data_IF_348919776905
#
_entry.id   IF_348919776905
#
_cell.length_a   1.000
_cell.length_b   1.000
_cell.length_c   1.000
_cell.angle_alpha   90.00
_cell.angle_beta   90.00
_cell.angle_gamma   90.00
#
_symmetry.space_group_name_H-M   'P 1'
#
loop_
_entity.id
_entity.type
_entity.pdbx_description
1 polymer ?
#
# COMPACT_ATOMS: atom_id res chain seq x y z
N UNK A 1 -9.86 -8.32 13.82
CA UNK A 1 -8.36 -9.27 13.18
C UNK A 1 -7.56 -7.67 13.43
N UNK A 2 -5.97 -8.46 14.24
CA UNK A 2 -4.73 -7.84 14.09
C UNK A 2 -4.21 -8.09 13.26
N UNK A 3 -3.04 -7.39 13.07
CA UNK A 3 -2.22 -7.65 11.77
C UNK A 3 -0.85 -8.39 13.06
N UNK A 4 -0.06 -9.05 12.18
CA UNK A 4 0.98 -10.06 12.88
C UNK A 4 2.07 -9.02 13.47
N UNK A 5 2.68 -9.22 14.67
CA UNK A 5 3.72 -8.66 14.79
C UNK A 5 4.84 -8.83 13.66
N UNK A 6 5.67 -7.99 14.13
CA UNK A 6 6.68 -7.74 12.82
C UNK A 6 6.39 -7.34 11.62
N UNK A 7 5.20 -7.44 10.91
CA UNK A 7 5.08 -6.88 9.81
C UNK A 7 4.58 -4.68 10.26
N UNK A 8 4.52 -4.35 9.00
CA UNK A 8 4.82 -2.68 9.43
C UNK A 8 2.97 -2.36 10.01
N UNK A 9 1.91 -2.61 9.83
CA UNK A 9 1.18 -2.39 10.59
C UNK A 9 1.30 -3.18 11.89
N UNK A 10 1.87 -4.31 12.36
CA UNK A 10 1.78 -4.86 13.43
C UNK A 10 2.91 -4.08 14.72
N UNK A 11 3.74 -3.20 14.19
CA UNK A 11 4.58 -2.54 14.50
C UNK A 11 4.03 -1.19 14.88
N UNK A 12 3.50 -0.94 13.80
CA UNK A 12 3.39 1.13 13.97
C UNK A 12 1.76 1.48 13.57
N UNK A 13 0.95 0.55 13.70
CA UNK A 13 -0.86 0.84 13.22
C UNK A 13 -0.92 0.63 14.69
N UNK A 14 -2.05 1.73 15.18
CA UNK A 14 -2.86 2.17 16.14
C UNK A 14 -4.37 1.75 16.01
N UNK A 15 -5.30 2.02 15.04
CA UNK A 15 -6.42 1.03 14.20
C UNK A 15 -6.32 0.66 13.02
N UNK A 16 -7.54 -0.26 12.75
CA UNK A 16 -8.01 -0.46 11.30
C UNK A 16 -7.79 0.72 10.81
N UNK A 17 -8.04 2.22 10.60
CA UNK A 17 -8.28 3.02 10.29
C UNK A 17 -6.81 3.62 9.77
N UNK A 18 -6.19 3.82 10.97
CA UNK A 18 -4.90 4.49 11.07
C UNK A 18 -3.72 3.34 11.04
N UNK A 19 -3.46 2.49 9.98
CA UNK A 19 -2.64 1.67 9.67
C UNK A 19 -1.22 1.38 8.87
N UNK A 20 -1.38 2.86 8.72
CA UNK A 20 0.33 3.41 8.38
C UNK A 20 0.63 3.43 7.18
N UNK A 21 0.24 2.58 6.35
CA UNK A 21 0.57 1.86 4.93
C UNK A 21 -0.61 1.27 4.15
N UNK A 22 -0.52 1.86 3.09
CA UNK A 22 -1.61 0.99 1.70
C UNK A 22 -0.19 0.75 1.04
N UNK A 23 -0.98 -0.60 0.02
CA UNK A 23 -0.36 -1.34 -0.53
C UNK A 23 -1.25 -1.77 -1.88
N UNK A 24 -1.31 -2.05 -2.87
CA UNK A 24 -1.88 -2.22 -4.23
C UNK A 24 -2.48 -3.99 -3.54
N UNK A 25 -4.12 -4.29 -3.49
CA UNK A 25 -3.70 -5.89 -3.52
C UNK A 25 -3.71 -7.02 -4.51
N UNK A 26 -3.85 -6.59 -6.16
CA UNK A 26 -3.13 -7.42 -7.02
C UNK A 26 -2.39 -6.25 -7.94
N UNK A 27 -2.05 -6.93 -9.10
CA UNK A 27 -1.18 -6.00 -10.10
C UNK A 27 -1.95 -5.34 -10.84
N UNK A 28 -3.05 -5.60 -11.66
CA UNK A 28 -4.20 -4.75 -12.11
C UNK A 28 -4.00 -3.65 -11.15
N UNK A 29 -4.79 -3.46 -10.07
CA UNK A 29 -4.78 -2.71 -8.90
C UNK A 29 -3.47 -1.89 -8.89
N UNK A 30 -2.46 -2.54 -8.82
CA UNK A 30 -1.38 -1.42 -8.89
C UNK A 30 -1.00 -0.61 -10.38
N UNK A 31 -0.86 -1.52 -11.03
CA UNK A 31 -0.81 -0.96 -12.45
C UNK A 31 -2.35 0.43 -12.84
N UNK A 32 -3.10 0.03 -12.23
CA UNK A 32 -4.19 1.25 -12.30
C UNK A 32 -4.14 2.44 -11.30
N UNK A 33 -3.47 2.01 -9.70
CA UNK A 33 -2.68 2.91 -8.65
C UNK A 33 -1.73 3.82 -9.13
N UNK A 34 -0.97 3.04 -10.03
CA UNK A 34 0.44 4.06 -10.46
C UNK A 34 -0.11 4.49 -11.24
N UNK A 35 -1.14 4.42 -12.44
CA UNK A 35 -1.18 5.20 -13.32
C UNK A 35 -1.95 6.77 -12.67
N UNK A 36 -2.50 6.30 -12.02
CA UNK A 36 -3.74 7.34 -11.18
C UNK A 36 -2.59 8.51 -10.43
N UNK A 37 -1.48 7.85 -9.74
CA UNK A 37 -1.09 8.46 -8.88
C UNK A 37 0.73 9.53 -9.47
N UNK A 38 1.10 8.81 -10.61
CA UNK A 38 2.08 9.09 -10.83
C UNK A 38 2.14 9.22 -12.89
N UNK A 39 1.04 9.47 -13.37
CA UNK A 39 0.57 9.26 -14.43
C UNK A 39 1.07 8.16 -15.43
N UNK A 40 0.75 8.13 -16.80
CA UNK A 40 1.30 6.87 -18.01
C UNK A 40 2.63 6.71 -18.01
N UNK A 41 3.68 8.28 -17.63
CA UNK A 41 4.82 8.02 -17.92
C UNK A 41 5.57 6.94 -16.84
N UNK A 42 6.13 6.22 -17.21
CA UNK A 42 7.02 5.35 -16.33
C UNK A 42 8.67 6.15 -16.30
N UNK A 43 8.19 6.69 -15.47
CA UNK A 43 9.53 6.89 -14.36
C UNK A 43 10.93 5.58 -15.02
N UNK A 44 11.51 6.24 -15.87
CA UNK A 44 12.63 5.54 -16.20
C UNK A 44 13.84 5.64 -14.93
N UNK A 45 13.55 4.50 -14.12
CA UNK A 45 14.88 4.26 -13.44
C UNK A 45 15.60 3.91 -13.73
#
# INVERSE_FOLDING_TARGET
RQAPKETIRGNFGTTTRENVVHASDSRESAERELSLFFGHEKRKI
#
